data_IF_934139899464
#
_entry.id   IF_934139899464
#
_cell.length_a   1.000
_cell.length_b   1.000
_cell.length_c   1.000
_cell.angle_alpha   90.00
_cell.angle_beta   90.00
_cell.angle_gamma   90.00
#
_symmetry.space_group_name_H-M   'P 1'
#
loop_
_entity.id
_entity.type
_entity.pdbx_description
1 polymer ?
#
# COMPACT_ATOMS: atom_id res chain seq x y z
N UNK A 1 -14.93 -2.76 20.29
CA UNK A 1 -14.06 -3.33 19.65
C UNK A 1 -13.32 -3.60 18.96
N UNK A 2 -12.26 -4.75 19.11
CA UNK A 2 -10.91 -4.82 18.13
C UNK A 2 -11.41 -4.40 16.44
N UNK A 3 -11.18 -3.14 16.05
CA UNK A 3 -11.10 -3.12 14.46
C UNK A 3 -10.09 -4.00 14.44
N UNK A 4 -10.81 -4.93 13.48
CA UNK A 4 -9.66 -5.81 12.52
C UNK A 4 -9.63 -5.03 11.41
N UNK A 5 -8.64 -4.72 10.61
CA UNK A 5 -7.75 -4.47 9.66
C UNK A 5 -8.57 -4.69 8.02
N UNK A 6 -8.86 -4.36 7.50
CA UNK A 6 -9.22 -4.92 6.06
C UNK A 6 -8.60 -4.74 5.14
N UNK A 7 -7.85 -3.20 5.19
CA UNK A 7 -7.85 -2.96 4.03
C UNK A 7 -6.04 -2.68 4.18
N UNK A 8 -5.25 -3.17 2.82
CA UNK A 8 -3.99 -2.90 2.65
C UNK A 8 -3.50 -1.79 1.81
N UNK A 9 -3.84 -0.62 2.19
CA UNK A 9 -3.05 0.50 1.29
C UNK A 9 -1.51 0.14 1.01
N UNK A 10 -1.75 0.38 -0.97
CA UNK A 10 -0.42 0.88 -1.40
C UNK A 10 0.05 2.38 -1.40
N UNK A 11 0.91 3.08 -1.70
CA UNK A 11 1.94 4.42 -2.18
C UNK A 11 1.07 4.87 -2.73
N UNK A 12 0.03 4.53 -3.97
CA UNK A 12 0.11 5.36 -4.88
C UNK A 12 -1.68 5.99 -4.00
N UNK A 13 -2.45 5.35 -3.15
CA UNK A 13 -3.29 5.58 -2.32
C UNK A 13 -3.12 6.65 -1.16
N UNK A 14 -1.85 6.27 0.08
CA UNK A 14 -1.27 7.13 0.69
C UNK A 14 -1.32 8.12 0.50
N UNK A 15 -0.49 8.54 -0.80
CA UNK A 15 -0.01 9.62 -1.59
C UNK A 15 -1.13 10.30 -2.52
N UNK A 16 -2.32 10.11 -2.51
CA UNK A 16 -3.28 10.61 -3.39
C UNK A 16 -3.64 11.96 -2.53
N UNK A 17 -3.78 11.80 -1.51
CA UNK A 17 -4.40 12.56 0.02
C UNK A 17 -3.14 14.37 -0.24
N UNK A 18 -2.47 13.99 -0.62
CA UNK A 18 -1.02 15.27 -0.53
C UNK A 18 -1.76 15.96 -2.02
N UNK A 19 -2.33 15.27 -2.80
CA UNK A 19 -2.55 15.97 -4.56
C UNK A 19 -3.40 17.37 -4.23
N UNK A 20 -3.00 18.31 -4.91
CA UNK A 20 -3.72 19.56 -4.89
C UNK A 20 -5.40 19.48 -4.92
N UNK A 21 -5.53 18.34 -5.90
CA UNK A 21 -6.88 17.84 -6.08
C UNK A 21 -7.13 16.11 -5.90
N UNK A 22 -7.21 16.11 -5.04
CA UNK A 22 -7.70 14.06 -4.63
C UNK A 22 -8.56 13.69 -5.50
N UNK A 23 -8.47 12.50 -5.64
CA UNK A 23 -9.31 11.46 -6.33
C UNK A 23 -10.68 11.85 -5.06
N UNK A 24 -11.74 12.03 -5.28
CA UNK A 24 -13.07 12.18 -4.77
C UNK A 24 -13.76 10.88 -3.73
N UNK A 25 -13.32 9.09 -4.91
CA UNK A 25 -13.76 8.06 -4.15
C UNK A 25 -12.73 7.65 -3.58
N UNK A 26 -11.01 8.07 -3.66
CA UNK A 26 -10.41 7.47 -2.21
C UNK A 26 -10.41 8.64 -1.19
N UNK A 27 -10.97 9.59 -1.19
CA UNK A 27 -11.55 10.73 -0.15
C UNK A 27 -12.52 10.26 0.69
N UNK A 28 -13.28 9.46 -0.15
CA UNK A 28 -14.56 8.70 0.62
C UNK A 28 -14.83 7.45 1.05
N UNK A 29 -13.93 6.49 0.34
CA UNK A 29 -13.27 5.61 0.77
C UNK A 29 -12.62 5.35 2.06
N UNK A 30 -11.35 6.71 1.88
CA UNK A 30 -10.41 6.76 3.49
C UNK A 30 -10.98 7.14 4.84
N UNK A 31 -12.26 7.68 4.56
CA UNK A 31 -13.29 8.62 5.76
C UNK A 31 -14.28 7.20 6.00
N UNK A 32 -14.87 6.17 4.83
CA UNK A 32 -15.53 5.60 5.31
C UNK A 32 -14.85 3.92 6.17
N UNK A 33 -13.40 3.78 5.96
CA UNK A 33 -12.99 2.66 5.96
C UNK A 33 -11.93 3.57 7.72
N UNK A 34 -12.02 4.34 7.99
CA UNK A 34 -11.22 4.68 8.96
C UNK A 34 -11.15 3.39 10.36
N UNK A 35 -9.97 3.47 10.73
CA UNK A 35 -9.83 2.41 11.58
C UNK A 35 -9.90 0.77 11.27
N UNK A 36 -10.25 0.65 10.18
CA UNK A 36 -9.75 -0.88 9.29
C UNK A 36 -8.92 -0.43 8.61
N UNK A 37 -7.85 0.59 8.64
CA UNK A 37 -6.79 0.98 7.16
C UNK A 37 -5.11 0.25 7.87
N UNK A 38 -4.28 -0.51 6.67
CA UNK A 38 -2.71 -0.26 7.18
C UNK A 38 -2.25 0.08 5.93
N UNK A 39 -0.58 0.25 6.26
CA UNK A 39 0.37 -0.05 5.24
C UNK A 39 1.23 -1.21 5.27
N UNK A 40 2.22 -1.54 4.30
CA UNK A 40 3.05 -2.42 4.22
C UNK A 40 3.90 -1.77 4.65
N UNK A 41 4.92 -2.56 5.75
CA UNK A 41 6.57 -2.05 5.75
C UNK A 41 7.06 -1.43 4.21
N UNK A 42 7.36 -1.58 2.99
CA UNK A 42 7.46 -1.26 1.95
C UNK A 42 6.86 -0.04 1.62
N UNK A 43 5.99 0.21 1.80
CA UNK A 43 5.09 1.67 1.58
C UNK A 43 5.64 2.54 2.05
N UNK A 44 5.44 2.35 3.71
CA UNK A 44 6.84 2.99 4.69
C UNK A 44 7.45 3.38 4.27
N UNK A 45 8.61 2.44 4.10
CA UNK A 45 10.08 2.71 3.30
C UNK A 45 9.87 3.90 2.22
N UNK A 46 9.00 3.39 1.25
CA UNK A 46 8.61 4.82 0.20
C UNK A 46 8.15 5.91 0.18
N UNK A 47 7.23 5.67 1.43
CA UNK A 47 6.72 7.21 1.65
C UNK A 47 8.06 8.46 2.71
N UNK A 48 8.67 7.53 3.89
CA UNK A 48 9.63 7.90 4.23
C UNK A 48 10.72 8.65 3.40
N UNK A 49 11.48 7.81 2.53
CA UNK A 49 12.63 8.07 1.57
C UNK A 49 11.79 8.85 0.58
N UNK A 50 10.89 9.60 0.02
CA UNK A 50 10.22 10.23 -0.93
C UNK A 50 10.01 11.53 -0.02
N UNK A 51 10.17 11.65 1.38
CA UNK A 51 10.38 12.65 1.89
C UNK A 51 11.55 12.90 2.00
N UNK A 52 12.49 12.27 2.74
CA UNK A 52 13.95 12.76 2.91
C UNK A 52 14.86 12.92 1.56
N UNK A 53 14.50 12.74 0.63
CA UNK A 53 15.06 13.02 -0.77
C UNK A 53 14.63 14.29 -1.13
N UNK A 54 13.83 14.94 -0.59
CA UNK A 54 13.22 16.33 -0.72
C UNK A 54 13.87 17.50 -0.38
N UNK A 55 14.42 18.28 -1.44
CA UNK A 55 15.20 19.31 -0.77
C UNK A 55 14.69 20.26 0.51
N UNK A 56 15.26 20.96 1.60
CA UNK A 56 14.73 21.69 2.13
C UNK A 56 14.16 23.01 2.02
N UNK A 57 12.83 22.83 2.51
CA UNK A 57 11.58 24.08 2.43
C UNK A 57 10.37 23.91 2.68
N UNK A 58 9.60 24.53 2.62
CA UNK A 58 8.11 24.45 3.01
C UNK A 58 7.61 22.87 2.61
N UNK A 59 8.08 22.33 1.16
CA UNK A 59 7.60 21.03 0.54
C UNK A 59 8.04 20.43 1.37
N UNK A 60 9.02 20.10 1.87
CA UNK A 60 9.93 19.30 2.75
C UNK A 60 9.21 18.65 4.09
N UNK A 61 8.89 19.95 4.51
CA UNK A 61 8.36 20.38 6.04
C UNK A 61 6.54 19.68 5.85
N UNK A 62 5.78 20.13 5.05
CA UNK A 62 4.25 19.30 4.64
C UNK A 62 4.33 17.97 4.50
N UNK A 63 5.46 18.00 3.56
CA UNK A 63 5.22 16.04 3.45
C UNK A 63 5.81 15.55 4.52
N UNK A 64 6.75 15.93 5.55
CA UNK A 64 7.58 15.50 6.29
C UNK A 64 6.32 15.25 7.74
N UNK A 65 5.44 16.34 8.04
CA UNK A 65 4.02 15.92 8.78
C UNK A 65 3.62 15.13 8.25
N UNK A 66 2.83 15.38 7.02
CA UNK A 66 1.61 14.13 6.66
C UNK A 66 2.27 12.92 6.66
N UNK A 67 3.62 12.57 6.54
CA UNK A 67 4.21 11.27 6.63
C UNK A 67 4.03 10.97 8.29
N UNK A 68 4.62 11.43 8.75
CA UNK A 68 4.52 11.51 10.62
C UNK A 68 3.16 11.37 10.84
N UNK A 69 2.65 12.19 10.56
CA UNK A 69 1.16 12.39 11.88
C UNK A 69 -0.39 11.66 11.11
N UNK A 70 -0.03 11.45 9.50
CA UNK A 70 -1.12 10.97 9.03
C UNK A 70 -0.52 9.54 8.74
N UNK A 71 0.68 9.09 8.07
CA UNK A 71 0.76 7.54 7.17
C UNK A 71 1.48 6.97 8.73
N UNK A 72 2.04 7.79 9.71
CA UNK A 72 2.21 6.85 10.54
C UNK A 72 1.38 6.85 12.44
N UNK A 73 -0.09 7.50 11.90
CA UNK A 73 -1.04 6.66 12.50
C UNK A 73 -1.31 5.44 11.53
N UNK A 74 -1.27 5.15 11.06
CA UNK A 74 -1.84 3.64 10.53
C UNK A 74 -0.90 2.63 11.10
N UNK A 75 -1.49 1.77 11.20
CA UNK A 75 -0.92 0.55 11.65
C UNK A 75 0.35 -0.15 10.43
N UNK A 76 1.36 -0.44 10.85
CA UNK A 76 2.52 -0.72 9.60
C UNK A 76 2.51 -2.31 9.76
N UNK A 77 2.23 -2.89 8.82
CA UNK A 77 2.43 -4.32 8.52
C UNK A 77 3.71 -4.86 8.21
N UNK A 78 4.40 -6.06 8.90
CA UNK A 78 5.68 -5.75 8.40
C UNK A 78 5.90 -7.17 7.51
N UNK A 79 7.26 -7.05 6.36
CA UNK A 79 7.40 -7.78 5.60
C UNK A 79 8.18 -9.11 6.36
N UNK A 80 7.41 -10.03 7.12
CA UNK A 80 8.26 -10.93 8.16
C UNK A 80 8.25 -12.59 7.14
N UNK A 81 8.25 -13.60 8.17
CA UNK A 81 8.71 -14.63 7.17
C UNK A 81 7.78 -15.07 6.29
N UNK A 82 6.23 -15.26 6.88
CA UNK A 82 5.01 -15.70 6.62
C UNK A 82 4.75 -14.74 5.18
N UNK A 83 4.95 -13.38 4.75
CA UNK A 83 4.97 -13.05 3.77
C UNK A 83 5.94 -13.43 2.86
N UNK A 84 7.49 -13.37 2.84
CA UNK A 84 8.29 -13.42 2.66
C UNK A 84 8.43 -15.18 1.39
N UNK A 85 7.52 -16.16 2.25
CA UNK A 85 7.30 -17.20 2.11
C UNK A 85 6.22 -17.06 0.54
N UNK A 86 4.97 -16.33 1.38
CA UNK A 86 4.10 -16.19 0.47
C UNK A 86 4.97 -15.35 -1.33
N UNK A 87 5.33 -14.31 -0.96
CA UNK A 87 6.31 -13.78 -1.71
C UNK A 87 7.55 -14.50 -2.89
N UNK A 88 7.74 -15.38 -2.46
CA UNK A 88 8.85 -16.26 -3.18
C UNK A 88 7.87 -17.99 -3.66
N UNK A 89 6.94 -18.22 -3.31
CA UNK A 89 5.56 -18.67 -3.94
C UNK A 89 5.62 -17.83 -5.42
N UNK A 90 4.59 -16.89 -5.07
CA UNK A 90 4.17 -16.13 -5.94
C UNK A 90 5.44 -15.77 -7.20
N UNK A 91 6.17 -15.07 -7.06
CA UNK A 91 7.46 -15.04 -7.83
C UNK A 91 7.73 -16.09 -8.65
N UNK A 92 8.07 -17.48 -8.13
CA UNK A 92 8.30 -18.74 -8.71
C UNK A 92 7.01 -18.91 -9.41
N UNK A 93 6.19 -18.99 -9.41
CA UNK A 93 4.65 -19.45 -10.35
C UNK A 93 4.45 -18.50 -11.68
N UNK A 94 4.77 -16.79 -11.00
CA UNK A 94 4.82 -15.93 -12.50
C UNK A 94 6.05 -16.32 -13.03
N UNK A 95 7.21 -16.37 -12.53
CA UNK A 95 8.17 -16.74 -13.62
C UNK A 95 7.72 -17.49 -14.44
N UNK A 96 7.25 -18.91 -13.73
CA UNK A 96 6.94 -20.43 -14.83
C UNK A 96 6.32 -19.84 -15.78
N UNK A 97 5.35 -18.86 -15.74
CA UNK A 97 4.61 -18.37 -16.73
C UNK A 97 4.83 -17.38 -17.66
N UNK A 98 5.67 -17.06 -17.88
CA UNK A 98 6.84 -16.22 -18.65
C UNK A 98 5.96 -14.52 -17.89
N UNK A 99 5.57 -14.40 -16.57
CA UNK A 99 5.31 -13.40 -15.78
C UNK A 99 6.03 -12.52 -15.70
N UNK A 100 6.53 -11.22 -15.46
CA UNK A 100 7.26 -10.45 -14.31
C UNK A 100 6.11 -9.93 -13.10
N UNK A 101 7.00 -10.00 -11.87
CA UNK A 101 5.77 -9.43 -11.13
C UNK A 101 7.36 -8.49 -9.89
N UNK A 102 7.14 -6.96 -10.11
CA UNK A 102 8.27 -6.45 -8.98
C UNK A 102 8.46 -6.81 -8.18
N UNK A 103 9.63 -6.10 -7.65
CA UNK A 103 9.76 -7.33 -6.25
C UNK A 103 9.29 -6.33 -4.91
N UNK A 104 8.91 -4.87 -4.97
CA UNK A 104 8.48 -3.75 -3.93
C UNK A 104 6.65 -4.93 -4.09
N UNK A 105 6.15 -4.72 -5.47
CA UNK A 105 5.48 -5.69 -5.42
C UNK A 105 4.51 -6.43 -5.01
N UNK A 106 5.52 -7.54 -5.03
CA UNK A 106 5.11 -8.96 -4.79
C UNK A 106 5.48 -8.95 -3.05
N UNK A 107 6.45 -8.14 -2.26
CA UNK A 107 6.38 -7.52 -1.15
C UNK A 107 4.86 -7.22 -0.51
N UNK A 108 4.36 -5.66 -1.55
CA UNK A 108 3.46 -5.79 -1.00
C UNK A 108 2.14 -6.55 -1.23
N UNK A 109 2.09 -7.48 -1.79
CA UNK A 109 0.93 -7.96 -2.37
C UNK A 109 1.15 -9.36 -1.52
N UNK A 110 1.85 -9.75 -0.96
CA UNK A 110 2.48 -10.67 0.23
C UNK A 110 1.80 -10.56 1.51
N UNK A 111 1.98 -9.23 2.04
CA UNK A 111 1.91 -9.00 3.06
C UNK A 111 0.19 -8.64 3.23
N UNK A 112 0.05 -8.28 2.09
CA UNK A 112 -2.08 -8.34 1.91
C UNK A 112 -2.52 -10.27 1.81
N UNK A 113 -1.84 -10.57 1.39
CA UNK A 113 -2.04 -12.37 1.34
C UNK A 113 -2.05 -12.65 3.01
N UNK A 114 -1.17 -12.58 3.47
CA UNK A 114 -0.70 -12.74 4.75
C UNK A 114 -1.18 -12.61 5.72
N UNK A 115 -1.90 -11.80 5.71
CA UNK A 115 -2.98 -11.38 6.53
C UNK A 115 -4.13 -11.24 6.18
N UNK A 116 -4.76 -11.74 5.18
CA UNK A 116 -5.77 -12.26 4.72
C UNK A 116 -6.71 -10.37 4.61
N UNK A 117 -5.95 -9.64 3.46
CA UNK A 117 -6.55 -8.17 3.61
C UNK A 117 -7.09 -7.99 2.26
N UNK A 118 -7.88 -6.87 1.79
CA UNK A 118 -7.83 -6.35 0.20
C UNK A 118 -6.51 -5.65 0.11
N UNK A 119 -5.85 -5.71 -1.00
CA UNK A 119 -5.10 -4.44 -1.26
C UNK A 119 -5.40 -3.36 -2.10
N UNK A 120 -5.31 -2.26 -1.81
CA UNK A 120 -5.50 -0.80 -2.51
C UNK A 120 -5.33 -0.84 -3.15
N UNK A 121 -5.58 -0.46 -4.61
CA UNK A 121 -4.13 0.14 -5.32
C UNK A 121 -4.61 0.53 -6.51
N UNK A 122 -3.94 1.26 -7.25
CA UNK A 122 -4.59 2.34 -8.82
C UNK A 122 -4.18 1.39 -9.91
N UNK A 123 -3.03 0.33 -9.00
CA UNK A 123 -2.06 -0.27 -9.95
C UNK A 123 -2.76 -1.77 -10.19
N UNK A 124 -3.89 -1.98 -10.10
CA UNK A 124 -4.73 -3.58 -10.10
C UNK A 124 -4.28 -4.15 -11.49
N UNK A 125 -3.79 -3.92 -12.61
CA UNK A 125 -2.86 -4.80 -13.85
C UNK A 125 -1.74 -5.32 -12.79
N UNK A 126 -0.89 -4.93 -12.36
CA UNK A 126 0.23 -5.15 -12.03
C UNK A 126 0.34 -6.39 -11.03
N UNK A 127 -1.26 -6.76 -10.17
CA UNK A 127 -0.98 -7.71 -9.55
C UNK A 127 -2.11 -8.68 -10.30
N UNK A 128 -2.92 -8.61 -11.56
CA UNK A 128 -3.58 -9.32 -12.27
C UNK A 128 -3.01 -10.83 -12.20
N UNK A 129 -3.96 -11.76 -11.76
CA UNK A 129 -3.48 -13.25 -12.06
C UNK A 129 -2.85 -13.61 -10.78
N UNK A 130 -2.48 -12.70 -9.49
CA UNK A 130 -2.35 -13.46 -8.66
C UNK A 130 -2.84 -13.95 -7.58
N UNK A 131 -3.29 -15.57 -8.20
CA UNK A 131 -4.27 -16.27 -6.88
C UNK A 131 -4.30 -16.01 -5.68
N UNK A 132 -5.20 -15.74 -4.88
CA UNK A 132 -5.81 -15.87 -3.30
C UNK A 132 -5.47 -13.86 -2.85
N UNK A 133 -5.38 -13.43 -3.88
CA UNK A 133 -4.94 -11.90 -3.61
C UNK A 133 -6.13 -10.70 -3.88
N UNK A 134 -6.92 -10.33 -3.25
CA UNK A 134 -8.31 -9.46 -3.20
C UNK A 134 -7.10 -8.08 -3.31
N UNK A 135 -8.17 -7.78 -4.36
CA UNK A 135 -7.65 -6.16 -5.48
C UNK A 135 -8.85 -5.47 -4.63
N UNK A 136 -8.95 -3.57 -4.71
CA UNK A 136 -9.80 -3.24 -5.28
C UNK A 136 -9.01 -1.34 -5.69
N UNK A 137 -9.66 -0.90 -6.42
CA UNK A 137 -9.34 0.51 -6.95
C UNK A 137 -10.23 1.48 -6.48
N UNK A 138 -10.00 2.56 -5.85
CA UNK A 138 -10.74 3.62 -5.32
C UNK A 138 -10.82 4.29 -6.01
N UNK A 139 -10.15 5.20 -7.06
CA UNK A 139 -10.06 5.44 -8.52
C UNK A 139 -10.78 5.68 -9.17
N UNK A 140 -11.75 7.00 -9.58
CA UNK A 140 -12.65 7.07 -10.57
C UNK A 140 -14.04 7.21 -10.32
N UNK A 141 -14.35 8.10 -9.14
CA UNK A 141 -15.65 7.99 -8.51
C UNK A 141 -16.57 9.13 -9.31
#
# INVERSE_FOLDING_TARGET
MVSAVSWLLDTNIVSETMRPRPDAGVMANLARFDGELAIPAPVWHELRYGWLRLPDGQRKDAVGRFVQEVAGSLPVLPYDSAAARIHAELRNSRERAGLSLPFVDGQIASVAMAHGLTLVTRNTRDFAGLAGLRLANWFGG
#
